data_IF_841425774785
#
_entry.id   IF_841425774785
#
_cell.length_a   1.000
_cell.length_b   1.000
_cell.length_c   1.000
_cell.angle_alpha   90.00
_cell.angle_beta   90.00
_cell.angle_gamma   90.00
#
_symmetry.space_group_name_H-M   'P 1'
#
loop_
_entity.id
_entity.type
_entity.pdbx_description
1 polymer ?
#
# COMPACT_ATOMS: atom_id res chain seq x y z
N UNK A 1 -38.33 -47.77 -9.83
CA UNK A 1 -36.96 -48.37 -10.62
C UNK A 1 -36.03 -47.93 -8.92
N UNK A 2 -35.10 -49.26 -9.18
CA UNK A 2 -33.68 -49.03 -8.31
C UNK A 2 -33.04 -47.84 -8.44
N UNK A 3 -32.53 -46.83 -7.70
CA UNK A 3 -31.61 -45.71 -8.21
C UNK A 3 -30.19 -46.46 -8.07
N UNK A 4 -29.46 -46.11 -9.31
CA UNK A 4 -28.04 -46.40 -9.79
C UNK A 4 -27.35 -46.00 -8.65
N UNK A 5 -26.13 -46.86 -8.10
CA UNK A 5 -24.99 -46.59 -7.00
C UNK A 5 -24.14 -46.16 -8.08
N UNK A 6 -22.97 -45.14 -7.86
CA UNK A 6 -22.24 -44.36 -7.33
C UNK A 6 -20.88 -44.46 -6.64
N UNK A 7 -20.01 -45.39 -6.41
CA UNK A 7 -18.76 -45.24 -5.31
C UNK A 7 -17.82 -44.08 -6.22
N UNK A 8 -17.53 -42.98 -4.47
CA UNK A 8 -16.76 -41.96 -5.39
C UNK A 8 -15.56 -42.71 -4.03
N UNK A 9 -14.13 -42.94 -5.04
CA UNK A 9 -12.99 -43.18 -4.06
C UNK A 9 -11.81 -42.27 -4.56
N UNK A 10 -11.40 -41.92 -3.32
CA UNK A 10 -9.96 -41.20 -3.18
C UNK A 10 -8.77 -41.42 -2.20
N UNK A 11 -7.58 -40.69 -2.75
CA UNK A 11 -7.12 -41.08 -1.61
C UNK A 11 -6.77 -40.41 -0.42
N UNK A 12 -7.53 -38.88 -0.07
CA UNK A 12 -7.65 -38.36 1.14
C UNK A 12 -9.02 -38.16 1.42
N UNK A 13 -9.72 -37.67 2.24
CA UNK A 13 -10.75 -37.53 2.94
C UNK A 13 -11.68 -36.27 2.47
N UNK A 14 -10.46 -35.38 2.33
CA UNK A 14 -11.50 -33.69 1.94
C UNK A 14 -11.18 -33.64 0.42
N UNK A 15 -10.98 -34.88 -0.41
CA UNK A 15 -10.88 -34.41 -1.79
C UNK A 15 -12.42 -35.72 -2.10
N UNK A 16 -12.32 -36.47 -1.47
CA UNK A 16 -13.65 -37.37 -1.39
C UNK A 16 -14.72 -36.33 -1.20
N UNK A 17 -14.85 -36.17 0.13
CA UNK A 17 -15.75 -35.08 0.56
C UNK A 17 -16.53 -34.09 -0.74
N UNK A 18 -15.31 -33.67 -1.04
CA UNK A 18 -15.56 -32.86 -2.15
C UNK A 18 -16.50 -32.70 -3.42
N UNK A 19 -15.45 -34.25 -3.93
CA UNK A 19 -15.97 -35.44 -5.24
C UNK A 19 -17.81 -35.24 -5.17
N UNK A 20 -17.53 -36.11 -3.72
CA UNK A 20 -19.29 -36.34 -3.53
C UNK A 20 -20.06 -35.12 -3.34
N UNK A 21 -19.89 -34.49 -2.71
CA UNK A 21 -21.27 -33.18 -2.81
C UNK A 21 -21.19 -31.86 -3.90
N UNK A 22 -19.96 -32.50 -5.26
CA UNK A 22 -19.87 -31.77 -6.35
C UNK A 22 -20.81 -32.61 -7.01
N UNK A 23 -20.79 -33.77 -7.16
CA UNK A 23 -21.73 -34.71 -8.15
C UNK A 23 -23.04 -34.23 -7.21
N UNK A 24 -23.39 -34.99 -5.81
CA UNK A 24 -24.76 -34.49 -5.52
C UNK A 24 -25.33 -33.52 -6.01
N UNK A 25 -24.49 -32.85 -6.35
CA UNK A 25 -25.24 -31.07 -6.26
C UNK A 25 -25.97 -31.21 -7.89
N UNK A 26 -25.38 -32.05 -8.56
CA UNK A 26 -26.06 -31.90 -10.10
C UNK A 26 -26.96 -33.69 -10.02
N UNK A 27 -26.39 -34.40 -9.68
CA UNK A 27 -27.47 -35.90 -10.11
C UNK A 27 -27.63 -37.32 -8.43
N UNK A 28 -27.54 -35.70 -7.54
CA UNK A 28 -27.97 -36.66 -5.92
C UNK A 28 -29.32 -37.12 -5.73
N UNK A 29 -30.30 -36.79 -6.97
CA UNK A 29 -31.84 -37.16 -6.61
C UNK A 29 -31.92 -38.72 -7.99
N UNK A 30 -30.92 -38.76 -8.83
CA UNK A 30 -30.79 -40.01 -9.58
C UNK A 30 -30.18 -40.69 -9.43
N UNK A 31 -29.22 -40.93 -8.53
CA UNK A 31 -28.18 -41.82 -8.00
C UNK A 31 -27.84 -41.50 -6.90
N UNK A 32 -27.36 -42.99 -6.32
CA UNK A 32 -27.41 -43.17 -4.71
C UNK A 32 -25.81 -42.87 -4.58
N UNK A 33 -25.02 -42.27 -4.28
CA UNK A 33 -23.45 -41.55 -4.10
C UNK A 33 -22.93 -41.90 -3.09
N UNK A 34 -22.12 -43.10 -2.92
CA UNK A 34 -20.79 -43.12 -1.69
C UNK A 34 -19.94 -42.95 -1.74
N UNK A 35 -19.58 -41.70 -0.79
CA UNK A 35 -17.77 -41.99 -0.74
C UNK A 35 -16.65 -43.09 -0.07
N UNK A 36 -15.90 -43.25 -0.59
CA UNK A 36 -14.49 -43.62 0.47
C UNK A 36 -13.51 -42.83 0.32
N UNK A 37 -12.34 -43.05 1.29
CA UNK A 37 -11.18 -42.53 0.79
C UNK A 37 -10.26 -43.38 1.90
N UNK A 38 -8.95 -43.60 0.96
CA UNK A 38 -7.87 -44.73 1.06
C UNK A 38 -7.26 -44.35 3.01
N UNK A 39 -7.22 -43.10 3.29
CA UNK A 39 -6.88 -42.31 4.55
C UNK A 39 -7.58 -43.13 5.64
N UNK A 40 -8.78 -42.71 5.48
CA UNK A 40 -10.02 -43.38 6.55
C UNK A 40 -9.98 -44.90 6.65
N UNK A 41 -9.61 -45.55 5.47
CA UNK A 41 -9.96 -46.49 5.46
C UNK A 41 -11.12 -47.07 4.23
N UNK A 42 -11.17 -48.01 3.71
CA UNK A 42 -12.10 -48.52 2.82
C UNK A 42 -12.75 -49.62 2.90
N UNK A 43 -14.30 -49.36 3.76
CA UNK A 43 -14.67 -50.63 3.66
C UNK A 43 -15.78 -50.22 2.58
N UNK A 44 -16.13 -50.91 1.45
CA UNK A 44 -16.90 -51.13 0.49
C UNK A 44 -18.10 -51.96 0.23
N UNK A 45 -19.01 -51.92 -0.33
CA UNK A 45 -19.95 -52.18 -1.19
C UNK A 45 -19.27 -53.49 -1.97
N UNK A 46 -19.61 -55.09 -2.02
CA UNK A 46 -18.65 -56.03 -3.13
C UNK A 46 -19.22 -55.52 -4.19
N UNK A 47 -20.01 -54.78 -5.00
CA UNK A 47 -19.97 -53.93 -6.09
C UNK A 47 -20.71 -52.74 -6.35
N UNK A 48 -20.39 -52.02 -7.25
CA UNK A 48 -21.22 -50.45 -7.25
C UNK A 48 -21.78 -50.80 -8.95
N UNK A 49 -22.37 -49.93 -9.31
CA UNK A 49 -23.38 -49.65 -10.66
C UNK A 49 -22.09 -48.48 -11.36
N UNK A 50 -21.29 -47.65 -11.03
CA UNK A 50 -20.13 -47.11 -11.43
C UNK A 50 -19.25 -46.98 -10.30
N UNK A 51 -18.01 -46.80 -10.75
CA UNK A 51 -16.59 -46.06 -10.06
C UNK A 51 -16.13 -45.30 -10.03
N UNK A 52 -16.07 -44.40 -9.53
CA UNK A 52 -15.04 -42.89 -9.90
C UNK A 52 -14.12 -42.76 -9.03
N UNK A 53 -12.70 -42.25 -9.56
CA UNK A 53 -11.31 -42.02 -8.84
C UNK A 53 -10.94 -41.22 -8.82
N UNK A 54 -10.36 -40.38 -7.69
CA UNK A 54 -10.48 -39.07 -7.49
C UNK A 54 -9.06 -38.54 -8.84
N UNK A 55 -8.44 -39.70 -9.34
CA UNK A 55 -7.32 -39.63 -10.54
C UNK A 55 -7.05 -41.07 -10.99
N UNK A 56 -5.71 -41.14 -11.73
CA UNK A 56 -5.43 -42.36 -12.91
C UNK A 56 -4.85 -42.83 -11.87
N UNK A 57 -3.95 -42.18 -10.95
CA UNK A 57 -3.00 -42.91 -9.83
C UNK A 57 -3.57 -44.15 -8.70
N UNK A 58 -4.75 -43.96 -8.44
CA UNK A 58 -5.60 -44.86 -7.27
C UNK A 58 -6.20 -45.90 -8.29
N UNK A 59 -5.56 -45.91 -9.40
CA UNK A 59 -6.33 -47.28 -10.15
C UNK A 59 -6.49 -48.53 -9.90
N UNK A 60 -5.04 -48.80 -9.53
CA UNK A 60 -4.84 -49.72 -9.64
C UNK A 60 -5.42 -50.33 -8.06
N UNK A 61 -5.50 -49.86 -7.26
CA UNK A 61 -5.98 -49.72 -5.45
C UNK A 61 -7.37 -50.28 -6.07
N UNK A 62 -8.07 -49.51 -6.14
CA UNK A 62 -9.64 -49.35 -6.84
C UNK A 62 -9.91 -50.37 -7.76
N UNK A 63 -9.01 -50.87 -8.28
CA UNK A 63 -9.68 -52.02 -9.14
C UNK A 63 -9.14 -53.52 -8.42
N UNK A 64 -8.43 -53.67 -7.30
CA UNK A 64 -8.44 -54.72 -6.31
C UNK A 64 -9.83 -54.55 -6.01
N UNK A 65 -10.11 -54.04 -5.21
CA UNK A 65 -11.37 -53.16 -3.87
C UNK A 65 -12.80 -53.81 -5.10
N UNK A 66 -12.79 -53.22 -6.37
CA UNK A 66 -14.10 -52.94 -6.96
C UNK A 66 -13.76 -53.88 -8.33
N UNK A 67 -13.33 -55.08 -8.18
CA UNK A 67 -12.39 -56.28 -9.60
C UNK A 67 -13.78 -56.51 -10.77
N UNK A 68 -15.26 -56.04 -10.56
CA UNK A 68 -16.31 -56.01 -11.63
C UNK A 68 -16.93 -55.00 -11.90
N UNK A 69 -16.63 -53.59 -11.04
CA UNK A 69 -17.62 -52.53 -11.57
C UNK A 69 -16.84 -51.43 -12.70
N UNK A 70 -17.48 -51.30 -13.75
CA UNK A 70 -16.83 -50.24 -14.12
C UNK A 70 -16.33 -49.00 -13.39
N UNK A 71 -14.99 -48.92 -13.87
CA UNK A 71 -14.31 -47.83 -13.19
C UNK A 71 -13.76 -46.73 -14.44
N UNK A 72 -13.98 -45.38 -13.80
CA UNK A 72 -13.92 -44.11 -14.41
C UNK A 72 -12.68 -43.39 -13.70
N UNK A 73 -11.88 -43.13 -14.56
CA UNK A 73 -10.60 -42.41 -13.67
C UNK A 73 -10.65 -40.65 -13.80
N UNK A 74 -11.11 -40.39 -13.26
CA UNK A 74 -11.52 -38.46 -13.17
C UNK A 74 -10.48 -37.58 -13.40
N UNK A 75 -10.50 -37.21 -14.55
CA UNK A 75 -9.63 -35.97 -14.98
C UNK A 75 -9.91 -34.82 -13.81
N UNK A 76 -9.57 -34.00 -13.21
CA UNK A 76 -9.79 -32.70 -12.54
C UNK A 76 -8.90 -31.66 -13.10
N UNK A 77 -9.51 -30.46 -12.51
CA UNK A 77 -8.70 -28.79 -13.30
C UNK A 77 -9.11 -28.44 -12.59
N UNK A 78 -8.20 -27.01 -11.51
CA UNK A 78 -8.01 -26.11 -11.11
C UNK A 78 -9.11 -25.35 -10.51
N UNK A 79 -9.54 -25.35 -9.59
CA UNK A 79 -11.45 -24.34 -9.19
C UNK A 79 -11.03 -22.78 -9.67
N UNK A 80 -9.55 -22.40 -9.75
CA UNK A 80 -9.53 -20.77 -9.96
C UNK A 80 -10.01 -20.51 -8.30
N UNK A 81 -10.19 -20.83 -7.51
CA UNK A 81 -10.57 -20.02 -6.17
C UNK A 81 -8.99 -19.39 -6.06
N UNK A 82 -9.06 -18.09 -5.12
CA UNK A 82 -8.06 -17.45 -5.07
C UNK A 82 -6.75 -17.55 -6.05
N UNK A 83 -6.93 -17.94 -7.40
CA UNK A 83 -5.59 -17.71 -8.45
C UNK A 83 -5.18 -16.27 -8.22
N UNK A 84 -5.78 -15.33 -8.36
CA UNK A 84 -5.83 -13.71 -8.61
C UNK A 84 -4.47 -13.74 -7.71
N UNK A 85 -4.41 -14.33 -6.39
CA UNK A 85 -3.49 -14.09 -5.41
C UNK A 85 -2.51 -14.79 -5.73
N UNK A 86 -1.82 -15.42 -6.11
CA UNK A 86 -1.02 -16.34 -7.01
C UNK A 86 -0.15 -15.80 -8.34
N UNK A 87 -1.58 -15.04 -9.49
CA UNK A 87 -1.15 -14.10 -10.45
C UNK A 87 -0.44 -13.10 -10.18
N UNK A 88 -0.27 -12.49 -8.88
CA UNK A 88 -0.27 -11.02 -8.62
C UNK A 88 0.79 -11.32 -7.71
N UNK A 89 2.10 -12.86 -7.62
CA UNK A 89 2.75 -12.81 -6.85
C UNK A 89 4.16 -12.06 -8.09
N UNK A 90 4.95 -11.55 -7.41
CA UNK A 90 6.00 -10.60 -8.48
C UNK A 90 6.61 -11.62 -8.95
N UNK A 91 6.94 -11.39 -10.09
CA UNK A 91 8.33 -12.25 -11.05
C UNK A 91 9.47 -12.53 -10.40
N UNK A 92 10.09 -13.71 -10.43
CA UNK A 92 11.00 -14.46 -10.39
C UNK A 92 10.73 -15.26 -9.10
N UNK A 93 9.69 -15.39 -8.51
CA UNK A 93 9.23 -15.57 -6.64
C UNK A 93 9.71 -17.18 -6.87
N UNK A 94 10.28 -17.76 -5.66
CA UNK A 94 10.18 -19.11 -5.87
C UNK A 94 9.53 -19.75 -4.73
N UNK A 95 8.37 -20.05 -5.80
CA UNK A 95 6.67 -20.89 -5.04
C UNK A 95 6.74 -22.34 -4.96
N UNK A 96 6.60 -22.42 -3.63
CA UNK A 96 6.19 -24.22 -3.28
C UNK A 96 4.55 -24.39 -3.68
N UNK A 97 4.82 -25.66 -4.46
CA UNK A 97 3.96 -26.43 -5.30
C UNK A 97 3.46 -27.66 -4.21
N UNK A 98 2.22 -27.26 -3.31
CA UNK A 98 2.12 -28.58 -2.19
C UNK A 98 1.31 -29.70 -2.63
N UNK A 99 1.08 -30.49 -3.32
CA UNK A 99 0.28 -31.82 -3.33
C UNK A 99 0.49 -32.98 -3.49
N UNK A 100 -0.31 -34.24 -3.45
CA UNK A 100 0.17 -35.33 -2.92
C UNK A 100 -0.54 -36.53 -3.97
N UNK A 101 0.29 -37.63 -4.43
CA UNK A 101 1.38 -37.87 -4.43
C UNK A 101 2.34 -36.96 -5.70
N UNK A 102 3.47 -37.45 -5.81
CA UNK A 102 4.03 -37.04 -6.72
C UNK A 102 4.34 -36.19 -8.29
N UNK A 103 3.28 -36.95 -8.81
CA UNK A 103 2.79 -37.05 -10.06
C UNK A 103 2.17 -36.09 -10.07
N UNK A 104 0.73 -36.52 -9.17
CA UNK A 104 -0.40 -34.96 -8.84
C UNK A 104 0.50 -33.63 -8.90
N UNK A 105 1.47 -33.40 -7.85
CA UNK A 105 2.61 -32.17 -8.01
C UNK A 105 2.93 -32.35 -9.17
N UNK A 106 3.65 -32.25 -10.05
CA UNK A 106 4.10 -32.37 -11.18
C UNK A 106 2.73 -31.62 -12.18
N UNK A 107 1.83 -32.57 -12.44
CA UNK A 107 0.59 -32.00 -13.11
C UNK A 107 0.00 -30.87 -12.67
N UNK A 108 0.02 -30.64 -10.88
CA UNK A 108 -0.57 -29.12 -10.79
C UNK A 108 0.48 -27.95 -11.15
N UNK A 109 1.60 -28.08 -11.33
CA UNK A 109 2.85 -27.12 -11.71
C UNK A 109 2.38 -27.10 -13.35
N UNK A 110 2.32 -27.81 -14.55
CA UNK A 110 1.92 -27.80 -15.21
C UNK A 110 0.72 -27.31 -15.37
N UNK A 111 -0.24 -27.57 -15.13
CA UNK A 111 -1.48 -26.98 -14.94
C UNK A 111 -1.42 -25.09 -14.73
N UNK A 112 -0.92 -24.96 -13.82
CA UNK A 112 -0.43 -23.60 -13.35
C UNK A 112 0.81 -22.90 -14.50
N UNK A 113 1.15 -23.33 -15.08
CA UNK A 113 1.80 -22.81 -16.03
C UNK A 113 1.15 -22.59 -17.61
N UNK A 114 0.04 -23.62 -17.84
CA UNK A 114 -0.64 -23.81 -18.71
C UNK A 114 -1.65 -22.89 -18.97
N UNK A 115 -1.81 -22.25 -17.87
CA UNK A 115 -2.90 -21.38 -17.78
C UNK A 115 -2.49 -20.12 -17.66
N UNK A 116 -0.87 -20.21 -17.88
CA UNK A 116 -0.03 -18.74 -18.10
C UNK A 116 1.01 -18.00 -16.92
N UNK A 117 0.71 -18.70 -16.27
CA UNK A 117 1.08 -18.30 -14.52
C UNK A 117 2.68 -19.23 -14.98
N UNK A 118 3.20 -18.52 -15.65
CA UNK A 118 4.75 -18.58 -15.98
C UNK A 118 5.82 -17.51 -15.49
N UNK A 119 5.79 -16.62 -15.03
CA UNK A 119 6.47 -15.74 -14.41
C UNK A 119 6.94 -16.38 -13.08
N UNK A 120 7.22 -17.33 -12.41
CA UNK A 120 7.03 -17.87 -10.81
C UNK A 120 7.87 -19.36 -11.36
N UNK A 121 8.72 -19.13 -10.11
CA UNK A 121 9.68 -20.58 -9.90
C UNK A 121 8.91 -21.79 -8.96
N UNK A 122 8.66 -22.45 -9.40
CA UNK A 122 8.13 -23.55 -8.94
C UNK A 122 8.72 -24.44 -8.26
N UNK A 123 8.22 -24.90 -7.10
CA UNK A 123 9.37 -25.65 -6.08
C UNK A 123 8.43 -26.96 -6.50
N UNK A 124 8.41 -28.11 -6.46
CA UNK A 124 7.53 -29.00 -6.61
C UNK A 124 7.49 -29.75 -4.99
N UNK A 125 6.24 -30.32 -4.29
CA UNK A 125 6.48 -30.55 -3.07
C UNK A 125 5.11 -31.54 -2.34
N UNK A 126 5.68 -32.45 -1.66
CA UNK A 126 4.57 -33.81 -1.87
C UNK A 126 5.25 -34.45 -0.23
N UNK A 127 4.56 -34.70 0.39
CA UNK A 127 4.73 -35.23 1.97
C UNK A 127 5.79 -36.81 1.35
N UNK A 128 6.98 -36.40 2.36
CA UNK A 128 8.41 -37.09 2.69
C UNK A 128 8.99 -36.58 1.88
N UNK A 129 8.96 -35.85 0.69
CA UNK A 129 9.83 -34.48 0.57
C UNK A 129 10.97 -33.92 1.04
N UNK A 130 11.56 -33.87 0.91
CA UNK A 130 12.86 -32.78 1.49
C UNK A 130 13.13 -31.35 0.62
N UNK A 131 12.86 -30.42 1.69
CA UNK A 131 13.20 -29.28 0.33
C UNK A 131 13.55 -28.36 1.88
N UNK A 132 14.73 -27.16 1.07
CA UNK A 132 14.79 -25.87 1.65
C UNK A 132 14.07 -25.23 1.19
N UNK A 133 13.59 -24.58 2.36
CA UNK A 133 12.28 -23.37 2.93
C UNK A 133 13.09 -22.20 3.28
N UNK A 134 14.44 -22.05 3.30
CA UNK A 134 14.97 -20.65 3.57
C UNK A 134 14.93 -19.88 2.22
N UNK A 135 14.47 -20.06 0.83
CA UNK A 135 15.03 -19.43 -0.13
C UNK A 135 12.95 -19.76 -0.62
N UNK A 136 12.44 -19.88 -0.23
CA UNK A 136 10.70 -19.91 -0.41
C UNK A 136 10.12 -19.02 -0.44
N UNK A 137 9.89 -17.84 -0.84
CA UNK A 137 9.12 -17.00 -0.90
C UNK A 137 7.37 -17.16 -0.52
N UNK A 138 6.69 -17.90 -0.93
CA UNK A 138 5.33 -18.42 -1.09
C UNK A 138 4.98 -19.69 -1.27
N UNK A 139 3.92 -20.60 -0.59
CA UNK A 139 3.26 -21.73 -1.04
C UNK A 139 1.94 -21.38 -1.82
N UNK A 140 1.69 -22.37 -2.36
CA UNK A 140 0.31 -22.98 -3.20
C UNK A 140 -0.03 -24.02 -3.09
N UNK A 141 -1.45 -24.56 -2.92
CA UNK A 141 -1.95 -25.73 -2.44
C UNK A 141 -3.31 -25.99 -3.06
N UNK A 142 -3.41 -26.83 -3.70
CA UNK A 142 -4.82 -27.28 -4.34
C UNK A 142 -5.98 -28.32 -2.75
N UNK A 143 -6.18 -27.23 -2.02
CA UNK A 143 -6.68 -27.88 -0.81
C UNK A 143 -6.01 -28.57 0.43
N UNK A 144 -4.88 -28.98 0.08
CA UNK A 144 -3.66 -29.43 0.74
C UNK A 144 -2.71 -28.65 1.34
N UNK A 145 -2.66 -27.46 1.73
CA UNK A 145 -1.85 -26.88 2.17
C UNK A 145 -1.73 -27.46 4.34
N UNK A 146 -2.14 -28.11 4.42
CA UNK A 146 -2.20 -28.81 5.32
C UNK A 146 -0.74 -30.25 6.09
N UNK A 147 -0.74 -30.30 4.46
CA UNK A 147 0.60 -31.26 4.09
C UNK A 147 2.12 -30.58 4.66
N UNK A 148 2.07 -28.88 4.50
CA UNK A 148 3.04 -28.66 5.20
C UNK A 148 3.69 -28.52 6.58
N UNK A 149 4.85 -28.97 6.69
CA UNK A 149 5.48 -28.88 8.39
C UNK A 149 5.76 -27.68 8.61
N UNK A 150 5.95 -26.30 7.78
CA UNK A 150 6.30 -25.32 8.51
C UNK A 150 5.36 -24.21 8.54
N UNK A 151 4.85 -24.02 9.08
CA UNK A 151 3.88 -23.26 9.53
C UNK A 151 4.19 -21.51 9.30
N UNK A 152 5.32 -21.26 8.94
CA UNK A 152 6.17 -20.07 8.18
C UNK A 152 5.46 -19.35 7.13
N UNK A 153 5.69 -19.73 6.17
CA UNK A 153 5.30 -19.73 4.71
C UNK A 153 4.21 -19.26 4.86
N UNK A 154 3.67 -18.77 3.94
CA UNK A 154 2.23 -17.48 3.94
C UNK A 154 1.46 -18.97 2.45
N UNK A 155 0.52 -19.67 2.88
CA UNK A 155 -0.22 -20.55 1.71
C UNK A 155 -1.18 -20.28 1.15
N UNK A 156 -1.43 -20.37 -0.33
CA UNK A 156 -2.09 -19.37 -0.91
C UNK A 156 -2.74 -20.99 -1.28
N UNK A 157 -4.35 -21.29 -0.62
CA UNK A 157 -4.85 -22.49 -0.89
C UNK A 157 -5.62 -21.90 -2.29
N UNK A 158 -5.26 -22.65 -3.34
CA UNK A 158 -6.18 -22.19 -4.60
C UNK A 158 -7.59 -23.40 -4.84
N UNK A 159 -8.03 -24.09 -3.68
CA UNK A 159 -9.04 -24.66 -3.42
C UNK A 159 -8.94 -26.14 -4.21
N UNK A 160 -9.85 -27.04 -3.65
CA UNK A 160 -9.75 -28.32 -4.29
C UNK A 160 -9.88 -28.51 -5.55
N UNK A 161 -9.22 -29.10 -6.85
CA UNK A 161 -9.49 -29.82 -7.48
C UNK A 161 -10.88 -30.42 -7.99
N UNK A 162 -11.79 -29.24 -9.49
CA UNK A 162 -12.90 -30.17 -9.63
C UNK A 162 -13.01 -30.80 -10.82
N UNK A 163 -13.78 -31.63 -11.04
CA UNK A 163 -13.48 -32.66 -12.03
C UNK A 163 -14.11 -32.00 -13.60
N UNK A 164 -13.36 -32.35 -14.58
CA UNK A 164 -13.78 -31.91 -15.95
C UNK A 164 -15.33 -32.45 -16.47
N UNK A 165 -15.86 -31.42 -17.57
CA UNK A 165 -16.81 -31.81 -17.82
C UNK A 165 -16.65 -32.65 -18.34
N UNK A 166 -15.66 -32.88 -19.32
CA UNK A 166 -15.78 -34.32 -19.89
C UNK A 166 -15.66 -35.51 -18.64
N UNK A 167 -15.28 -35.78 -17.91
CA UNK A 167 -15.05 -36.72 -16.60
C UNK A 167 -16.42 -36.85 -16.28
N UNK A 168 -16.93 -35.90 -15.82
CA UNK A 168 -18.72 -35.88 -15.66
C UNK A 168 -19.59 -36.32 -16.58
N UNK A 169 -19.44 -36.05 -18.13
CA UNK A 169 -20.24 -37.04 -19.10
C UNK A 169 -19.78 -38.31 -19.03
N UNK A 170 -18.49 -38.23 -19.07
CA UNK A 170 -18.41 -40.12 -19.03
C UNK A 170 -19.77 -40.91 -17.90
N UNK A 171 -19.40 -40.28 -16.78
CA UNK A 171 -20.43 -40.63 -15.83
C UNK A 171 -21.68 -40.51 -16.10
N UNK A 172 -22.65 -39.68 -16.86
CA UNK A 172 -23.56 -39.55 -17.06
C UNK A 172 -23.50 -40.82 -18.14
N UNK A 173 -23.06 -40.86 -19.36
CA UNK A 173 -23.25 -42.18 -19.78
C UNK A 173 -22.94 -43.46 -19.34
N UNK A 174 -22.00 -43.73 -18.73
CA UNK A 174 -22.28 -44.85 -18.06
C UNK A 174 -23.30 -45.70 -16.99
N UNK A 175 -23.42 -44.48 -16.59
CA UNK A 175 -25.08 -44.34 -15.62
C UNK A 175 -26.33 -44.37 -16.42
N UNK A 176 -26.35 -44.27 -17.73
CA UNK A 176 -27.51 -43.91 -18.79
C UNK A 176 -28.30 -42.96 -17.95
N UNK A 177 -27.65 -41.68 -17.85
CA UNK A 177 -28.49 -40.18 -17.60
C UNK A 177 -28.29 -39.93 -18.57
N UNK A 178 -29.52 -38.66 -18.08
CA UNK A 178 -30.36 -37.78 -19.07
C UNK A 178 -28.81 -36.53 -19.26
N UNK A 179 -28.48 -35.85 -20.59
CA UNK A 179 -27.56 -34.95 -20.88
C UNK A 179 -27.68 -33.61 -20.15
N UNK A 180 -28.84 -33.50 -20.13
CA UNK A 180 -29.35 -32.39 -19.19
C UNK A 180 -28.39 -31.60 -18.03
N UNK A 181 -27.98 -32.79 -17.01
CA UNK A 181 -27.19 -32.50 -15.98
C UNK A 181 -26.04 -32.19 -16.68
N UNK A 182 -25.12 -32.23 -17.74
CA UNK A 182 -23.81 -31.79 -18.56
C UNK A 182 -24.46 -30.28 -18.43
N UNK A 183 -25.58 -29.63 -18.85
CA UNK A 183 -25.84 -27.94 -18.71
C UNK A 183 -25.99 -27.84 -17.39
N UNK A 184 -26.82 -28.27 -16.22
CA UNK A 184 -26.32 -27.76 -14.80
C UNK A 184 -24.98 -28.22 -14.23
N UNK A 185 -24.00 -28.90 -14.54
CA UNK A 185 -22.81 -28.70 -14.44
C UNK A 185 -22.26 -27.61 -14.76
N UNK A 186 -21.76 -27.29 -16.17
CA UNK A 186 -21.48 -26.27 -16.84
C UNK A 186 -21.69 -25.08 -15.87
N UNK A 187 -23.36 -24.61 -15.76
CA UNK A 187 -23.60 -23.66 -15.16
C UNK A 187 -23.17 -23.42 -13.72
N UNK A 188 -22.70 -24.20 -13.28
CA UNK A 188 -21.51 -24.12 -12.13
C UNK A 188 -19.95 -23.68 -12.35
N UNK A 189 -19.55 -24.59 -13.70
CA UNK A 189 -18.15 -23.86 -14.12
C UNK A 189 -18.34 -22.60 -14.23
N UNK A 190 -19.45 -22.12 -15.50
CA UNK A 190 -19.26 -20.71 -15.63
C UNK A 190 -19.80 -19.28 -14.74
N UNK A 191 -20.41 -20.11 -13.30
CA UNK A 191 -20.42 -19.43 -12.39
C UNK A 191 -19.12 -19.08 -11.45
N UNK A 192 -18.65 -19.83 -11.51
CA UNK A 192 -17.29 -19.85 -11.02
C UNK A 192 -16.58 -18.62 -11.57
N UNK A 193 -16.07 -19.03 -12.80
CA UNK A 193 -15.55 -18.02 -13.56
C UNK A 193 -16.17 -16.55 -13.97
N UNK A 194 -17.18 -16.63 -13.48
CA UNK A 194 -17.97 -14.93 -13.26
C UNK A 194 -17.03 -14.54 -12.18
N UNK A 195 -17.40 -15.82 -10.49
CA UNK A 195 -17.19 -14.63 -9.60
C UNK A 195 -15.66 -14.66 -9.05
N UNK A 196 -14.94 -15.32 -10.13
CA UNK A 196 -13.51 -14.62 -10.15
C UNK A 196 -13.31 -13.30 -11.10
N UNK A 197 -14.02 -13.28 -12.02
CA UNK A 197 -13.71 -11.95 -13.08
C UNK A 197 -14.45 -10.83 -12.50
N UNK A 198 -15.55 -11.03 -11.35
CA UNK A 198 -16.45 -9.67 -10.80
C UNK A 198 -15.22 -9.24 -9.33
N UNK A 199 -14.41 -10.43 -8.59
CA UNK A 199 -13.14 -9.75 -8.27
C UNK A 199 -12.25 -8.98 -8.70
N UNK A 200 -11.60 -9.42 -10.08
CA UNK A 200 -11.19 -8.70 -10.26
C UNK A 200 -11.04 -7.69 -11.02
N UNK A 201 -12.38 -7.25 -11.47
CA UNK A 201 -13.09 -6.13 -11.82
C UNK A 201 -13.51 -5.30 -10.91
N UNK A 202 -13.01 -6.00 -9.65
CA UNK A 202 -13.48 -4.99 -8.38
C UNK A 202 -11.95 -4.11 -7.87
N UNK A 203 -10.51 -5.10 -8.39
CA UNK A 203 -9.75 -4.90 -7.92
C UNK A 203 -9.41 -3.56 -9.06
N UNK A 204 -9.39 -4.04 -10.46
CA UNK A 204 -9.50 -3.18 -11.34
C UNK A 204 -9.60 -1.41 -11.01
N UNK A 205 -11.39 -1.57 -10.72
CA UNK A 205 -11.46 -0.30 -10.27
C UNK A 205 -11.21 0.63 -9.15
N UNK A 206 -10.86 -0.34 -8.38
CA UNK A 206 -10.10 -0.07 -7.09
C UNK A 206 -8.76 0.80 -7.81
N UNK A 207 -8.09 0.32 -8.30
CA UNK A 207 -6.70 0.46 -8.60
C UNK A 207 -7.03 1.85 -9.59
N UNK A 208 -8.09 1.64 -10.50
CA UNK A 208 -8.32 3.45 -11.06
C UNK A 208 -8.37 4.58 -10.27
N UNK A 209 -9.41 4.16 -9.00
CA UNK A 209 -9.58 5.02 -8.27
C UNK A 209 -8.71 5.61 -7.52
N UNK A 210 -7.62 5.07 -7.39
CA UNK A 210 -6.61 5.23 -6.19
C UNK A 210 -5.47 5.99 -7.66
N UNK A 211 -5.00 5.37 -8.71
CA UNK A 211 -4.51 6.77 -9.48
C UNK A 211 -5.57 7.54 -10.04
N UNK A 212 -6.51 7.77 -10.61
CA UNK A 212 -7.10 8.96 -10.08
C UNK A 212 -7.46 9.97 -8.95
N UNK A 213 -7.32 9.69 -7.80
CA UNK A 213 -7.12 10.38 -6.30
C UNK A 213 -5.16 11.02 -6.37
N UNK A 214 -4.89 9.75 -6.87
CA UNK A 214 -3.43 10.97 -7.41
C UNK A 214 -3.16 11.54 -8.01
N UNK A 215 -3.68 11.61 -9.67
CA UNK A 215 -3.59 12.68 -10.63
C UNK A 215 -4.27 14.35 -9.69
N UNK A 216 -5.70 13.92 -9.27
CA UNK A 216 -6.22 14.84 -8.79
C UNK A 216 -5.84 15.35 -7.28
N UNK A 217 -4.59 14.81 -6.63
CA UNK A 217 -3.69 15.79 -5.84
C UNK A 217 -2.50 15.89 -6.48
N UNK A 218 -2.19 15.58 -6.91
CA UNK A 218 -1.18 16.15 -8.04
C UNK A 218 -1.19 17.35 -8.97
N UNK A 219 -2.32 17.16 -9.28
CA UNK A 219 -2.94 18.66 -10.19
C UNK A 219 -3.08 19.63 -9.20
N UNK A 220 -3.71 19.78 -8.04
CA UNK A 220 -3.96 20.63 -7.49
C UNK A 220 -2.96 21.31 -6.91
N UNK A 221 -1.71 20.49 -6.59
CA UNK A 221 -0.24 20.89 -6.23
C UNK A 221 0.20 22.54 -7.11
N UNK A 222 0.42 23.89 -6.53
CA UNK A 222 1.01 24.89 -6.99
C UNK A 222 2.51 24.56 -7.16
N UNK A 223 3.42 23.86 -6.36
CA UNK A 223 4.35 23.44 -6.88
C UNK A 223 4.79 22.26 -7.78
N UNK A 224 5.63 23.00 -8.86
CA UNK A 224 6.35 22.39 -9.80
C UNK A 224 6.79 20.66 -8.77
N UNK A 225 6.48 19.73 -9.71
CA UNK A 225 6.91 17.97 -9.00
C UNK A 225 7.56 17.55 -10.00
N UNK A 226 9.10 17.12 -9.95
CA UNK A 226 9.12 16.12 -11.03
C UNK A 226 10.13 14.87 -10.28
N UNK A 227 9.79 13.89 -10.59
CA UNK A 227 10.68 12.37 -9.95
C UNK A 227 10.96 11.53 -10.97
N UNK A 228 12.35 11.31 -10.80
CA UNK A 228 13.21 10.56 -11.82
C UNK A 228 13.77 8.87 -10.86
N UNK A 229 13.57 8.21 -11.78
CA UNK A 229 14.76 6.98 -11.18
C UNK A 229 15.85 6.82 -11.22
N UNK A 230 16.64 5.60 -10.60
CA UNK A 230 18.24 5.69 -11.08
C UNK A 230 18.47 5.98 -12.30
N UNK A 231 17.78 5.67 -13.30
CA UNK A 231 18.06 5.87 -14.90
C UNK A 231 18.24 6.91 -15.22
N UNK A 232 17.79 8.19 -14.04
CA UNK A 232 17.57 9.40 -14.73
C UNK A 232 16.69 9.82 -15.80
N UNK A 233 15.35 8.71 -15.91
CA UNK A 233 14.27 9.02 -16.38
C UNK A 233 12.85 9.51 -15.73
N UNK A 234 11.96 10.31 -16.43
CA UNK A 234 10.71 11.20 -15.56
C UNK A 234 9.89 9.81 -15.36
N UNK A 235 9.42 9.77 -14.12
CA UNK A 235 8.55 8.95 -13.49
C UNK A 235 7.35 9.38 -13.48
N UNK A 236 7.31 10.80 -12.63
CA UNK A 236 6.35 11.76 -12.72
C UNK A 236 6.67 13.01 -12.74
N UNK A 237 5.57 13.86 -13.74
CA UNK A 237 5.50 15.08 -13.59
C UNK A 237 4.15 15.33 -13.54
N UNK A 238 3.73 16.60 -12.02
CA UNK A 238 2.51 16.99 -12.61
C UNK A 238 2.13 18.77 -13.04
N UNK A 239 1.18 18.88 -13.66
CA UNK A 239 0.77 20.12 -14.39
C UNK A 239 1.66 21.65 -13.90
N UNK A 240 1.78 21.70 -12.61
CA UNK A 240 2.40 22.99 -12.37
C UNK A 240 3.84 23.10 -12.80
N UNK A 241 4.73 21.82 -13.45
CA UNK A 241 5.87 21.88 -14.17
C UNK A 241 5.44 22.65 -15.29
N UNK A 242 4.87 22.75 -15.99
CA UNK A 242 4.24 22.31 -16.88
C UNK A 242 3.85 24.00 -17.24
N UNK A 243 3.23 24.61 -16.13
CA UNK A 243 2.78 26.00 -15.96
C UNK A 243 4.40 27.06 -15.81
N UNK A 244 5.58 26.59 -14.83
CA UNK A 244 6.65 27.09 -14.75
C UNK A 244 7.53 27.29 -15.45
N UNK A 245 7.76 25.83 -16.12
CA UNK A 245 8.87 25.98 -17.26
C UNK A 245 8.25 25.63 -19.13
N UNK A 246 6.69 25.56 -18.60
CA UNK A 246 6.20 26.36 -20.52
C UNK A 246 6.34 24.93 -21.16
N UNK A 247 6.35 23.86 -20.92
CA UNK A 247 6.77 22.78 -21.68
C UNK A 247 5.13 21.63 -21.21
N UNK A 248 5.19 21.06 -22.33
CA UNK A 248 4.37 19.91 -22.08
C UNK A 248 4.38 19.07 -21.51
N UNK A 249 3.25 18.00 -20.69
CA UNK A 249 3.24 17.46 -19.84
C UNK A 249 3.61 16.06 -20.25
N UNK A 250 3.35 15.90 -21.50
CA UNK A 250 3.75 14.44 -22.34
C UNK A 250 5.21 14.40 -23.09
N UNK A 251 5.79 15.66 -22.76
CA UNK A 251 6.92 15.94 -23.01
C UNK A 251 8.00 15.56 -21.78
N UNK A 252 7.49 16.19 -20.93
CA UNK A 252 8.71 15.81 -19.25
C UNK A 252 8.40 14.73 -19.15
N UNK A 253 7.30 13.91 -19.70
CA UNK A 253 7.29 12.79 -18.36
C UNK A 253 7.83 11.39 -19.91
N UNK A 254 8.45 11.85 -20.99
CA UNK A 254 8.95 10.96 -22.09
C UNK A 254 10.77 11.66 -21.96
N UNK A 255 11.10 12.35 -21.32
CA UNK A 255 12.48 12.23 -20.88
C UNK A 255 13.29 12.63 -20.33
N UNK A 256 14.29 12.22 -20.24
CA UNK A 256 15.69 12.18 -19.52
C UNK A 256 15.85 13.76 -18.54
N UNK A 257 16.18 13.11 -17.52
CA UNK A 257 16.51 14.78 -16.79
C UNK A 257 17.37 15.50 -17.32
N UNK A 258 18.59 14.93 -17.83
CA UNK A 258 19.64 15.56 -18.56
C UNK A 258 19.31 16.43 -19.73
N UNK A 259 18.44 15.97 -20.40
CA UNK A 259 17.44 16.90 -21.26
C UNK A 259 17.03 18.30 -21.07
N UNK A 260 16.01 18.42 -19.64
CA UNK A 260 15.55 18.54 -18.94
C UNK A 260 16.29 19.87 -18.41
N UNK A 261 17.21 19.51 -17.76
CA UNK A 261 18.39 20.44 -16.99
C UNK A 261 19.01 21.22 -18.02
N UNK A 262 19.40 20.59 -19.42
CA UNK A 262 20.59 21.35 -20.18
C UNK A 262 19.69 22.70 -20.88
N UNK A 263 18.26 22.46 -21.00
CA UNK A 263 17.33 23.38 -21.26
C UNK A 263 17.04 24.24 -20.34
N UNK A 264 16.83 24.04 -19.01
CA UNK A 264 16.72 25.19 -18.04
C UNK A 264 17.89 25.91 -17.41
N UNK A 265 19.33 26.00 -18.82
CA UNK A 265 20.12 27.26 -18.60
C UNK A 265 20.82 27.43 -17.43
N UNK A 266 21.77 26.29 -17.01
CA UNK A 266 22.95 26.64 -15.77
C UNK A 266 22.03 26.68 -14.38
N UNK A 267 21.34 25.22 -14.07
CA UNK A 267 20.62 24.95 -12.71
C UNK A 267 22.17 24.07 -12.15
N UNK A 268 22.91 24.50 -11.42
CA UNK A 268 23.60 23.82 -10.52
C UNK A 268 23.42 22.76 -9.72
N UNK A 269 21.82 22.93 -9.56
CA UNK A 269 20.75 22.17 -8.64
C UNK A 269 21.20 20.75 -9.26
N UNK A 270 21.45 20.25 -10.13
CA UNK A 270 21.16 18.77 -10.35
C UNK A 270 22.82 18.24 -10.88
N UNK A 271 23.72 19.25 -10.49
CA UNK A 271 25.29 18.44 -10.64
C UNK A 271 25.88 17.89 -9.48
N UNK A 272 24.85 17.57 -8.17
CA UNK A 272 25.31 16.74 -7.10
C UNK A 272 25.46 15.29 -7.31
N UNK A 273 26.86 15.11 -8.12
CA UNK A 273 27.25 13.41 -7.80
C UNK A 273 27.84 13.42 -6.57
N UNK A 274 27.97 12.32 -5.86
CA UNK A 274 28.32 11.76 -4.67
C UNK A 274 27.59 11.78 -3.44
N UNK A 275 27.51 11.01 -2.97
CA UNK A 275 27.15 10.49 -1.07
C UNK A 275 27.15 12.07 -0.73
N UNK A 276 25.96 12.02 0.25
CA UNK A 276 26.15 12.28 1.56
C UNK A 276 24.21 12.05 1.83
N UNK A 277 23.97 11.35 2.30
CA UNK A 277 22.89 11.43 2.92
C UNK A 277 22.14 12.84 3.80
N UNK A 278 21.15 13.91 4.12
CA UNK A 278 20.49 14.29 4.73
C UNK A 278 20.64 15.80 4.08
N UNK A 279 21.34 16.57 3.37
CA UNK A 279 21.26 17.56 2.87
C UNK A 279 20.10 17.91 1.89
N UNK A 280 19.17 18.40 1.72
CA UNK A 280 17.93 19.34 1.57
C UNK A 280 19.06 20.51 0.96
N UNK A 281 19.12 20.81 -0.14
CA UNK A 281 20.09 21.98 -0.26
C UNK A 281 18.54 22.43 -1.31
N UNK A 282 18.62 23.85 -0.13
CA UNK A 282 17.65 24.47 -1.10
C UNK A 282 18.16 25.93 -1.81
N UNK A 283 18.06 25.77 -3.69
CA UNK A 283 18.84 26.21 -4.59
C UNK A 283 17.94 27.01 -5.40
N UNK A 284 18.15 28.34 -5.21
CA UNK A 284 17.59 29.58 -5.76
C UNK A 284 18.60 29.43 -7.52
N UNK A 285 17.49 29.93 -8.13
CA UNK A 285 17.65 30.35 -9.63
C UNK A 285 17.03 30.93 -10.18
N UNK A 286 17.66 31.36 -11.44
CA UNK A 286 16.34 32.30 -12.28
C UNK A 286 15.94 31.72 -13.78
N UNK A 287 14.86 31.53 -13.94
CA UNK A 287 14.41 31.34 -15.50
C UNK A 287 13.06 32.19 -15.21
N UNK A 288 13.29 32.54 -17.31
CA UNK A 288 12.44 33.47 -17.69
C UNK A 288 12.03 34.58 -16.81
N UNK A 289 13.39 35.23 -16.47
CA UNK A 289 12.70 36.18 -15.46
C UNK A 289 11.97 36.28 -13.96
N UNK A 290 11.93 35.30 -13.98
CA UNK A 290 11.70 34.71 -12.42
C UNK A 290 12.32 33.79 -11.15
N UNK A 291 12.09 33.91 -10.04
CA UNK A 291 13.22 33.25 -8.96
C UNK A 291 12.28 32.43 -9.04
N UNK A 292 13.01 30.88 -8.90
CA UNK A 292 12.82 30.02 -8.69
C UNK A 292 13.46 28.78 -7.11
N UNK A 293 12.95 28.74 -6.52
CA UNK A 293 13.59 28.02 -5.28
C UNK A 293 13.44 26.29 -6.08
N UNK A 294 13.99 25.41 -6.17
CA UNK A 294 14.34 24.14 -6.50
C UNK A 294 14.75 23.45 -4.74
N UNK A 295 14.22 21.73 -4.63
CA UNK A 295 14.49 21.20 -3.37
C UNK A 295 14.12 20.42 -4.07
N UNK A 296 15.68 19.20 -3.61
CA UNK A 296 15.89 17.67 -4.08
C UNK A 296 16.22 17.02 -2.91
N UNK A 297 14.77 15.83 -3.17
CA UNK A 297 15.00 14.57 -2.37
C UNK A 297 14.96 13.35 -2.51
N UNK A 298 15.75 13.10 -2.12
CA UNK A 298 15.95 11.00 -2.35
C UNK A 298 15.11 10.17 -1.62
N UNK A 299 14.56 9.34 -2.23
CA UNK A 299 13.26 8.69 -1.39
C UNK A 299 13.36 7.16 -2.23
N UNK A 300 13.84 6.30 -1.42
CA UNK A 300 13.76 4.57 -2.04
C UNK A 300 12.25 4.06 -2.41
N UNK A 301 12.20 3.14 -3.04
CA UNK A 301 10.73 2.82 -3.47
C UNK A 301 11.40 1.47 -4.25
N UNK A 302 10.59 0.60 -3.43
CA UNK A 302 10.84 -0.92 -3.90
C UNK A 302 12.58 -1.24 -4.09
N UNK A 303 13.47 -0.98 -3.25
CA UNK A 303 14.57 -0.92 -3.63
C UNK A 303 15.24 -0.53 -4.83
N UNK A 304 14.08 0.54 -5.08
CA UNK A 304 15.51 1.87 -6.71
C UNK A 304 15.59 3.18 -5.44
N UNK A 305 16.12 3.68 -5.53
CA UNK A 305 16.19 4.78 -5.74
C UNK A 305 15.64 6.29 -6.41
N UNK A 306 14.25 6.50 -6.06
CA UNK A 306 14.02 7.97 -6.74
C UNK A 306 14.48 9.32 -6.25
N UNK A 307 14.61 10.17 -7.31
CA UNK A 307 14.91 11.73 -6.86
C UNK A 307 13.87 12.71 -7.31
N UNK A 308 13.13 13.15 -5.98
CA UNK A 308 12.22 14.21 -6.42
C UNK A 308 12.54 15.50 -6.42
N UNK A 309 12.45 16.36 -7.26
CA UNK A 309 12.61 17.43 -7.07
C UNK A 309 11.32 18.60 -7.04
N UNK A 310 11.32 19.50 -6.34
CA UNK A 310 10.02 20.15 -5.67
C UNK A 310 10.50 21.97 -6.65
N UNK A 311 9.67 22.39 -7.28
CA UNK A 311 10.23 24.30 -7.99
C UNK A 311 8.91 24.94 -7.29
N UNK A 312 9.20 25.82 -6.50
CA UNK A 312 8.26 26.92 -6.20
C UNK A 312 8.97 28.47 -6.46
N UNK A 313 7.88 28.89 -7.08
CA UNK A 313 8.54 30.70 -6.79
C UNK A 313 8.56 31.31 -5.87
N UNK A 314 9.75 31.69 -5.66
CA UNK A 314 10.32 32.80 -4.91
C UNK A 314 9.07 33.89 -4.15
N UNK A 315 8.89 34.56 -5.14
CA UNK A 315 7.96 35.77 -4.37
C UNK A 315 6.74 35.01 -4.00
N UNK A 316 6.47 33.94 -3.79
CA UNK A 316 5.18 33.25 -3.60
C UNK A 316 5.26 33.24 -2.08
N UNK A 317 6.53 32.92 -1.68
CA UNK A 317 7.04 32.20 -0.43
C UNK A 317 7.11 33.66 0.39
N UNK A 318 7.73 34.78 -0.11
CA UNK A 318 7.37 36.13 0.12
C UNK A 318 5.77 36.63 0.30
N UNK A 319 4.95 36.57 -0.44
CA UNK A 319 3.59 36.97 -0.19
C UNK A 319 3.07 36.37 0.74
N UNK A 320 3.03 35.11 1.55
CA UNK A 320 2.82 33.80 1.83
C UNK A 320 3.49 34.85 3.21
N UNK A 321 4.18 34.62 3.62
CA UNK A 321 5.09 35.58 4.76
C UNK A 321 4.72 36.68 5.17
N UNK A 322 4.45 38.24 4.05
CA UNK A 322 3.60 38.83 4.45
C UNK A 322 1.86 38.64 4.82
N UNK A 323 1.64 37.90 4.11
CA UNK A 323 -0.20 37.69 4.90
C UNK A 323 0.05 36.98 6.34
N UNK A 324 1.05 36.05 6.80
CA UNK A 324 1.18 35.78 8.03
C UNK A 324 1.71 37.02 8.97
N UNK A 325 2.48 37.70 8.86
CA UNK A 325 2.80 38.64 9.51
C UNK A 325 1.34 39.62 9.47
N UNK A 326 0.83 39.80 8.18
CA UNK A 326 -0.24 40.75 8.67
C UNK A 326 -1.52 40.04 9.65
N UNK A 327 -1.44 39.01 9.60
CA UNK A 327 -2.42 38.18 10.78
C UNK A 327 -2.46 38.10 11.59
N UNK A 328 -0.57 38.56 12.26
CA UNK A 328 -0.67 38.50 13.30
C UNK A 328 -0.50 39.86 13.93
N UNK A 329 -0.33 40.75 12.95
CA UNK A 329 -0.50 42.19 13.56
C UNK A 329 -2.06 42.46 13.95
N UNK A 330 -2.79 41.75 12.60
CA UNK A 330 -4.61 41.69 13.31
C UNK A 330 -5.01 41.28 14.19
N UNK A 331 -4.48 39.99 14.78
CA UNK A 331 -4.58 39.47 16.36
C UNK A 331 -3.92 40.49 17.58
N UNK A 332 -3.29 41.87 17.34
CA UNK A 332 -2.90 42.42 18.55
C UNK A 332 -1.57 42.19 18.93
N UNK A 333 -0.64 41.46 18.36
CA UNK A 333 0.53 41.01 18.88
C UNK A 333 1.69 42.43 18.41
N UNK A 334 1.27 43.29 18.65
CA UNK A 334 2.30 44.59 17.74
C UNK A 334 2.68 45.26 19.28
N UNK A 335 3.71 45.71 19.46
CA UNK A 335 3.99 46.90 20.21
C UNK A 335 3.70 48.11 20.03
N UNK A 336 2.92 48.86 20.62
CA UNK A 336 1.69 49.71 20.33
C UNK A 336 2.41 51.50 20.88
N UNK A 337 3.41 51.17 22.24
CA UNK A 337 4.25 52.44 22.85
C UNK A 337 5.71 52.59 22.23
N UNK A 338 5.85 53.53 21.78
CA UNK A 338 7.53 53.88 22.33
C UNK A 338 7.87 55.08 22.78
N UNK A 339 9.44 55.52 23.06
CA UNK A 339 9.83 56.17 23.81
C UNK A 339 8.85 57.91 24.49
N UNK A 340 8.67 57.73 23.24
CA UNK A 340 7.79 59.36 23.62
C UNK A 340 5.86 58.93 24.72
N UNK A 341 6.03 57.76 24.62
CA UNK A 341 4.97 57.39 25.28
C UNK A 341 5.24 57.37 26.84
N UNK A 342 6.47 57.40 27.00
CA UNK A 342 6.94 57.64 28.30
C UNK A 342 7.10 58.84 29.05
N UNK A 343 6.28 58.97 30.07
CA UNK A 343 5.99 60.32 30.37
C UNK A 343 6.96 60.74 31.61
N UNK A 344 8.17 61.92 31.62
CA UNK A 344 8.91 62.48 32.89
C UNK A 344 10.28 63.08 32.28
N UNK A 345 9.88 64.05 32.94
CA UNK A 345 11.17 64.95 32.34
C UNK A 345 12.67 65.11 33.73
N UNK A 346 12.19 64.28 34.76
CA UNK A 346 13.75 64.47 35.13
C UNK A 346 14.75 63.51 34.67
N UNK A 347 16.26 64.03 35.43
CA UNK A 347 17.47 63.25 34.74
C UNK A 347 17.39 61.45 35.13
N UNK A 348 16.68 61.11 36.10
CA UNK A 348 16.81 59.80 35.71
C UNK A 348 15.99 58.81 34.60
N UNK A 349 15.00 59.52 34.55
CA UNK A 349 13.80 58.72 33.42
C UNK A 349 14.98 59.51 32.04
N UNK A 350 15.06 60.44 31.60
CA UNK A 350 16.08 60.62 30.25
C UNK A 350 17.34 59.73 30.34
N UNK A 351 18.44 59.15 30.98
CA UNK A 351 19.00 58.35 31.55
C UNK A 351 18.40 56.83 30.88
N UNK A 352 17.66 56.22 31.52
CA UNK A 352 16.66 55.40 31.28
C UNK A 352 16.66 55.20 29.78
N UNK A 353 15.73 55.82 29.28
CA UNK A 353 15.46 56.25 27.88
C UNK A 353 16.47 56.38 26.49
N UNK A 354 17.90 56.92 27.37
CA UNK A 354 19.51 56.79 26.34
C UNK A 354 19.62 55.22 26.16
N UNK A 355 19.65 55.05 27.26
CA UNK A 355 20.27 53.18 27.90
C UNK A 355 19.27 52.06 27.25
N UNK A 356 17.98 52.53 27.46
CA UNK A 356 17.24 51.26 26.47
C UNK A 356 17.35 51.09 25.06
N UNK A 357 17.17 52.53 24.45
CA UNK A 357 17.56 53.24 22.93
C UNK A 357 18.60 52.24 22.58
N UNK A 358 20.17 52.72 23.20
CA UNK A 358 21.20 51.66 23.25
C UNK A 358 20.88 50.18 22.42
N UNK A 359 20.31 49.85 23.88
CA UNK A 359 20.26 48.22 23.68
C UNK A 359 19.00 47.66 22.55
N UNK A 360 17.55 48.73 22.02
CA UNK A 360 17.09 48.46 21.38
C UNK A 360 17.93 47.66 20.47
N UNK A 361 19.12 48.11 19.84
CA UNK A 361 19.91 47.78 18.70
C UNK A 361 20.70 46.85 18.53
N UNK A 362 20.77 46.60 19.45
CA UNK A 362 21.45 44.82 19.74
C UNK A 362 20.25 43.61 19.97
N UNK A 363 20.69 42.65 19.69
CA UNK A 363 20.14 41.02 19.91
C UNK A 363 20.19 40.57 21.41
N UNK A 364 20.52 41.17 21.82
CA UNK A 364 20.99 40.54 23.35
C UNK A 364 19.71 40.76 24.32
N UNK A 365 19.65 39.53 24.96
CA UNK A 365 18.53 39.60 26.12
C UNK A 365 18.41 40.79 26.97
N UNK A 366 17.30 40.99 26.99
CA UNK A 366 17.39 42.63 28.29
C UNK A 366 16.16 42.39 29.62
N UNK A 367 16.87 42.97 30.42
CA UNK A 367 16.32 42.69 32.11
C UNK A 367 16.12 43.71 32.05
N UNK A 368 14.52 43.94 32.62
CA UNK A 368 13.88 44.97 32.73
C UNK A 368 13.20 44.96 34.60
N UNK A 369 13.78 45.83 35.05
CA UNK A 369 13.84 45.85 37.10
C UNK A 369 13.26 47.23 37.24
N UNK A 370 12.36 46.68 38.26
CA UNK A 370 11.31 48.13 39.11
C UNK A 370 10.02 47.54 39.51
N UNK A 371 9.44 48.37 40.79
CA UNK A 371 8.28 47.79 41.47
C UNK A 371 7.31 47.39 40.17
N UNK A 372 5.93 47.23 40.65
CA UNK A 372 4.86 47.08 40.09
C UNK A 372 4.33 48.15 40.21
N UNK A 373 3.24 48.20 38.92
CA UNK A 373 2.96 49.90 38.21
C UNK A 373 4.08 50.53 37.74
N UNK A 374 5.35 50.76 37.46
CA UNK A 374 6.55 51.68 36.91
C UNK A 374 6.61 51.57 35.91
N UNK A 375 5.79 50.77 34.18
CA UNK A 375 5.62 50.96 33.29
C UNK A 375 6.66 50.12 32.77
N UNK A 376 6.99 48.90 33.63
CA UNK A 376 8.14 48.41 32.68
C UNK A 376 8.03 47.83 31.49
N UNK A 377 6.30 47.60 30.72
CA UNK A 377 5.51 47.25 29.70
C UNK A 377 5.76 47.60 28.79
N UNK A 378 5.17 49.04 29.41
CA UNK A 378 5.70 50.34 27.89
C UNK A 378 7.04 50.89 27.71
N UNK A 379 8.00 50.75 28.68
CA UNK A 379 9.48 50.51 28.08
C UNK A 379 9.67 48.83 27.32
N UNK A 380 9.47 48.41 27.90
CA UNK A 380 9.74 46.98 26.53
C UNK A 380 9.35 46.94 25.38
N UNK A 381 7.74 47.81 25.21
CA UNK A 381 7.00 48.06 23.81
C UNK A 381 8.08 49.30 23.18
N UNK A 382 8.86 50.23 24.03
CA UNK A 382 8.88 51.55 23.39
C UNK A 382 10.44 50.67 22.71
N UNK A 383 11.53 49.63 23.40
CA UNK A 383 12.56 48.90 23.27
C UNK A 383 12.33 48.46 21.70
N UNK A 384 10.90 47.40 21.32
CA UNK A 384 10.98 46.57 20.75
C UNK A 384 10.70 47.55 19.34
N UNK A 385 9.89 48.62 19.52
CA UNK A 385 9.65 49.61 18.25
C UNK A 385 10.94 50.32 17.85
N UNK A 386 12.22 50.13 18.87
CA UNK A 386 13.01 51.34 18.48
C UNK A 386 14.33 49.78 17.64
N UNK A 387 14.01 48.68 17.71
CA UNK A 387 15.12 47.84 17.82
C UNK A 387 15.08 47.51 16.04
N UNK A 388 15.81 46.58 15.50
CA UNK A 388 16.13 45.87 14.15
C UNK A 388 14.73 44.64 14.14
N UNK A 389 14.25 44.50 15.08
CA UNK A 389 13.20 43.46 14.89
C UNK A 389 11.72 44.41 15.21
N UNK A 390 11.36 45.63 15.19
CA UNK A 390 10.68 46.84 14.97
C UNK A 390 9.30 45.98 14.23
N UNK A 391 9.49 45.23 13.22
CA UNK A 391 9.01 45.07 12.08
C UNK A 391 7.94 43.46 12.08
N UNK A 392 8.84 42.62 13.45
CA UNK A 392 8.15 41.59 13.87
C UNK A 392 7.01 41.57 14.73
N UNK A 393 6.00 40.66 15.51
CA UNK A 393 5.75 40.35 16.06
C UNK A 393 5.97 40.89 17.68
N UNK A 394 5.65 41.02 18.58
CA UNK A 394 5.77 41.09 19.66
C UNK A 394 4.79 40.82 20.52
N UNK A 395 4.55 40.16 21.29
CA UNK A 395 4.07 39.06 22.27
C UNK A 395 4.32 39.52 23.58
N UNK A 396 3.18 39.74 24.38
CA UNK A 396 3.95 40.01 25.88
C UNK A 396 3.20 39.03 26.55
N UNK A 397 3.60 38.43 27.59
CA UNK A 397 3.27 37.34 28.69
C UNK A 397 3.51 37.48 29.78
N UNK A 398 2.16 37.49 30.43
CA UNK A 398 2.10 37.89 31.81
C UNK A 398 1.83 36.38 32.83
N UNK A 399 3.22 36.02 33.08
CA UNK A 399 3.49 34.77 34.07
C UNK A 399 2.70 34.58 35.55
N UNK A 400 2.14 35.88 35.75
CA UNK A 400 1.47 35.92 36.92
C UNK A 400 -0.10 35.74 36.99
N UNK A 401 -0.63 35.55 35.81
CA UNK A 401 -2.32 35.96 35.13
C UNK A 401 -2.06 33.85 34.62
N UNK A 402 -0.90 33.24 34.86
CA UNK A 402 -0.89 31.85 34.34
C UNK A 402 -0.85 30.79 35.49
N UNK A 403 -1.38 29.99 35.60
CA UNK A 403 -1.61 29.10 36.54
C UNK A 403 0.21 27.74 36.54
N UNK A 404 0.32 27.52 37.51
CA UNK A 404 1.84 27.17 37.04
C UNK A 404 1.90 25.82 36.60
N UNK A 405 0.82 25.05 36.29
CA UNK A 405 0.17 23.70 35.42
C UNK A 405 -0.04 24.11 34.39
N UNK A 406 0.16 25.30 33.68
CA UNK A 406 -0.18 25.78 32.31
C UNK A 406 0.96 26.49 31.63
N UNK A 407 1.92 27.20 32.47
CA UNK A 407 3.16 27.42 32.10
C UNK A 407 3.83 27.17 30.93
N UNK A 408 4.29 25.86 30.70
CA UNK A 408 4.83 25.42 30.03
C UNK A 408 4.22 25.03 28.58
N UNK A 409 3.02 24.80 28.52
CA UNK A 409 2.14 24.34 27.17
C UNK A 409 2.03 25.72 26.78
N UNK A 410 1.66 26.83 27.78
CA UNK A 410 1.49 27.91 27.14
C UNK A 410 2.79 28.83 26.26
N UNK A 411 3.97 28.34 27.41
CA UNK A 411 5.23 29.06 26.02
C UNK A 411 5.77 28.22 25.25
N UNK A 412 5.78 26.70 25.08
CA UNK A 412 6.41 26.00 24.51
C UNK A 412 5.21 25.38 23.28
N UNK A 413 3.83 25.82 23.23
CA UNK A 413 2.70 24.85 22.56
C UNK A 413 2.62 23.12 22.86
N UNK A 414 1.56 22.75 22.74
CA UNK A 414 1.72 21.81 22.59
C UNK A 414 1.74 20.54 21.62
N UNK A 415 2.12 19.51 21.54
CA UNK A 415 2.49 18.57 20.56
C UNK A 415 0.92 17.95 19.93
N UNK A 416 0.74 18.06 19.00
CA UNK A 416 -1.18 17.70 18.37
C UNK A 416 -0.86 16.18 19.03
N UNK A 417 -2.40 16.43 19.66
CA UNK A 417 -2.81 14.94 20.25
C UNK A 417 -2.44 15.06 22.02
N UNK A 418 -2.03 15.57 22.24
CA UNK A 418 -2.06 15.60 23.82
C UNK A 418 -3.26 16.03 24.60
N UNK A 419 -3.53 15.46 25.82
CA UNK A 419 -4.80 15.15 26.56
C UNK A 419 -4.49 15.89 27.80
N UNK A 420 -5.46 16.69 27.76
CA UNK A 420 -5.33 17.21 30.09
C UNK A 420 -5.69 16.23 30.32
N UNK A 421 -5.50 15.93 31.76
CA UNK A 421 -5.76 15.25 32.87
C UNK A 421 -6.93 15.01 33.31
N UNK A 422 -8.20 15.56 32.39
CA UNK A 422 -9.35 16.02 32.04
C UNK A 422 -10.13 15.39 31.00
N UNK A 423 -9.38 14.69 30.15
CA UNK A 423 -9.92 13.83 28.57
C UNK A 423 -9.93 15.27 27.35
N UNK A 424 -9.70 16.22 27.47
CA UNK A 424 -9.70 17.33 26.44
C UNK A 424 -8.96 17.21 25.55
N UNK A 425 -8.91 17.14 24.25
CA UNK A 425 -8.09 17.09 23.47
C UNK A 425 -7.70 18.51 22.56
N UNK A 426 -6.76 19.56 22.89
CA UNK A 426 -6.28 20.75 22.33
C UNK A 426 -6.09 20.26 21.06
N UNK A 427 -7.10 21.14 20.49
CA UNK A 427 -6.95 21.29 18.79
C UNK A 427 -5.67 22.44 17.78
#
# INVERSE_FOLDING_TARGET
MKKKSLAVIASDRRIKNFLVKTIEEVIGNEVIIEGYSFEEGVTVPPKADLVLTSGKFIMPQVKQVFPTSPIIACQRVISGYNLEQVMMLPKGKKVLVINHPKSVTEETIENLQNLGITHLDYVPYWKGKQVEYHEIDAAVSPGMGHLLPEKTINIIDIGERTITIQSFLEVLLKLDLSLKYVEIFEKSYIRLLMEAAKKIRKVLNQSERLRKNQTILLNEMEEGILSVNEQNQVVISNPAMSRLFGYSSDYLTNQNIQEIIKRLENVEVFQDDSSDTEKSSDVIFTYNSKQLVCNKRTVEIDNERHFIYTFREAARIQKLEQEVRRKLYEKGYVAKHTFDDIWGNNQWIQTIKEKAYRFARTEETILITGESGTGKELLAQAIHRSSLRKDGPFVAINFAAIPENLVESELFGYPAGDVDEDGVLFH
#
